data_IF_880593621842
#
_entry.id   IF_880593621842
#
_cell.length_a   1.000
_cell.length_b   1.000
_cell.length_c   1.000
_cell.angle_alpha   90.00
_cell.angle_beta   90.00
_cell.angle_gamma   90.00
#
_symmetry.space_group_name_H-M   'P 1'
#
loop_
_entity.id
_entity.type
_entity.pdbx_description
1 polymer ?
#
# COMPACT_ATOMS: atom_id res chain seq x y z
N UNK A 1 16.94 19.06 -12.99
CA UNK A 1 16.26 17.68 -12.59
C UNK A 1 16.10 17.33 -11.30
N UNK A 2 14.26 17.13 -10.93
CA UNK A 2 14.06 17.07 -9.35
C UNK A 2 14.62 15.82 -9.09
N UNK A 3 14.48 15.19 -7.20
CA UNK A 3 14.91 14.32 -7.26
C UNK A 3 14.10 13.14 -7.73
N UNK A 4 12.51 13.48 -7.69
CA UNK A 4 11.21 12.94 -8.30
C UNK A 4 12.13 12.58 -9.74
N UNK A 5 12.04 13.16 -10.70
CA UNK A 5 12.67 12.90 -12.27
C UNK A 5 13.73 12.04 -12.89
N UNK A 6 14.89 12.18 -11.15
CA UNK A 6 16.16 11.42 -11.56
C UNK A 6 15.57 10.21 -11.11
N UNK A 7 14.72 9.83 -9.90
CA UNK A 7 14.31 8.17 -9.80
C UNK A 7 13.49 8.08 -10.62
N UNK A 8 12.52 8.11 -11.19
CA UNK A 8 11.50 8.07 -12.59
C UNK A 8 12.43 7.77 -13.23
N UNK A 9 13.41 8.89 -14.02
CA UNK A 9 14.42 8.19 -15.17
C UNK A 9 14.74 6.61 -14.70
N UNK A 10 15.74 6.84 -13.52
CA UNK A 10 16.45 5.54 -13.32
C UNK A 10 15.13 4.49 -13.46
N UNK A 11 14.16 4.48 -13.24
CA UNK A 11 13.36 3.59 -12.84
C UNK A 11 13.05 3.03 -14.57
N UNK A 12 12.78 3.94 -15.75
CA UNK A 12 12.56 3.64 -16.61
C UNK A 12 13.65 3.29 -17.58
N UNK A 13 14.84 3.69 -17.16
CA UNK A 13 16.43 3.12 -17.97
C UNK A 13 16.30 1.67 -17.31
N UNK A 14 15.65 1.37 -16.16
CA UNK A 14 16.12 -0.30 -15.90
C UNK A 14 14.92 -1.12 -16.58
N UNK A 15 13.89 -0.36 -17.30
CA UNK A 15 13.06 -0.89 -18.28
C UNK A 15 13.25 -0.88 -19.96
N UNK A 16 14.73 -0.59 -19.77
CA UNK A 16 14.89 0.05 -21.09
C UNK A 16 14.30 1.01 -21.73
N UNK A 17 13.83 1.93 -21.28
CA UNK A 17 13.25 3.13 -21.76
C UNK A 17 14.44 4.53 -21.10
N UNK A 18 14.73 5.28 -22.54
CA UNK A 18 15.76 6.53 -21.69
C UNK A 18 14.72 7.39 -21.67
N UNK A 19 14.83 8.49 -20.47
CA UNK A 19 13.44 8.92 -20.50
C UNK A 19 14.19 10.45 -19.77
N UNK A 20 14.32 12.09 -19.58
CA UNK A 20 14.32 12.92 -19.43
C UNK A 20 12.87 13.28 -18.46
N UNK A 21 12.81 13.28 -17.97
CA UNK A 21 11.32 14.24 -17.30
C UNK A 21 11.88 15.67 -16.15
N UNK A 22 11.19 16.69 -16.78
CA UNK A 22 11.17 17.81 -16.21
C UNK A 22 10.12 17.53 -14.79
N UNK A 23 10.21 18.86 -14.13
CA UNK A 23 9.20 18.56 -12.98
C UNK A 23 7.77 18.81 -13.70
N UNK A 24 6.77 17.27 -13.20
CA UNK A 24 5.87 16.76 -14.03
C UNK A 24 4.30 17.48 -13.02
N UNK A 25 3.81 18.17 -14.00
CA UNK A 25 2.44 18.71 -13.21
C UNK A 25 1.63 17.28 -12.70
N UNK A 26 -0.02 17.63 -12.18
CA UNK A 26 -0.90 16.80 -11.56
C UNK A 26 -0.86 15.75 -13.42
N UNK A 27 -1.15 16.44 -14.27
CA UNK A 27 -1.90 15.62 -15.69
C UNK A 27 -0.64 14.60 -16.07
N UNK A 28 0.59 14.82 -15.68
CA UNK A 28 1.64 13.80 -16.05
C UNK A 28 1.50 13.11 -15.41
N UNK A 29 1.41 13.09 -14.47
CA UNK A 29 1.75 12.38 -13.22
C UNK A 29 0.63 11.24 -13.40
N UNK A 30 -0.63 11.62 -13.62
CA UNK A 30 -1.92 10.55 -13.40
C UNK A 30 -1.50 10.11 -14.80
N UNK A 31 -0.98 10.37 -16.30
CA UNK A 31 -0.64 9.51 -17.42
C UNK A 31 0.62 8.58 -17.16
N UNK A 32 1.64 8.91 -16.68
CA UNK A 32 2.69 8.65 -16.06
C UNK A 32 2.44 7.20 -15.38
N UNK A 33 1.45 7.31 -14.61
CA UNK A 33 1.23 5.88 -13.44
C UNK A 33 0.98 5.04 -14.08
N UNK A 34 0.03 4.58 -15.32
CA UNK A 34 -0.25 3.34 -15.78
C UNK A 34 0.74 2.97 -16.98
N UNK A 35 2.00 3.86 -17.04
CA UNK A 35 3.44 3.27 -17.87
C UNK A 35 4.26 3.18 -16.70
N UNK A 36 4.21 3.14 -15.61
CA UNK A 36 4.71 2.94 -14.41
C UNK A 36 4.54 1.49 -13.77
N UNK A 37 3.41 0.93 -14.28
CA UNK A 37 2.57 0.02 -13.57
C UNK A 37 2.57 0.49 -11.89
N UNK A 38 2.12 1.75 -11.83
CA UNK A 38 1.76 1.99 -9.85
C UNK A 38 0.87 2.50 -10.12
N UNK A 39 0.02 2.57 -8.80
CA UNK A 39 -1.14 3.76 -8.67
C UNK A 39 -0.86 4.78 -8.87
N UNK A 40 -1.50 5.71 -9.34
CA UNK A 40 -1.63 7.43 -9.84
C UNK A 40 -1.55 7.85 -8.18
N UNK A 41 -2.54 7.57 -6.85
CA UNK A 41 -2.21 7.84 -6.14
C UNK A 41 -0.78 8.04 -5.10
N UNK A 42 -0.19 7.17 -5.77
CA UNK A 42 1.51 6.35 -4.96
C UNK A 42 2.35 7.29 -5.81
N UNK A 43 2.60 7.46 -6.93
CA UNK A 43 3.01 8.62 -7.67
C UNK A 43 3.07 9.76 -7.38
N UNK A 44 2.07 10.43 -6.45
CA UNK A 44 1.86 12.22 -6.24
C UNK A 44 2.54 11.48 -4.90
N UNK A 45 2.70 10.72 -4.18
CA UNK A 45 3.99 10.33 -3.20
C UNK A 45 5.29 10.30 -3.13
N UNK A 46 5.29 9.73 -4.11
CA UNK A 46 6.80 9.83 -4.61
C UNK A 46 7.44 10.89 -5.30
N UNK A 47 6.40 11.76 -6.29
CA UNK A 47 6.47 13.33 -6.62
C UNK A 47 6.58 14.55 -5.39
N UNK A 48 6.05 14.29 -3.80
CA UNK A 48 5.96 14.91 -2.79
C UNK A 48 5.15 16.11 -2.80
N UNK A 49 4.30 15.79 -3.88
CA UNK A 49 3.65 16.27 -3.81
C UNK A 49 2.00 16.06 -3.27
N UNK A 50 1.10 17.13 -2.58
CA UNK A 50 -0.75 16.86 -2.39
C UNK A 50 -1.35 15.87 -2.90
N UNK A 51 -2.10 15.38 -2.39
CA UNK A 51 -2.52 14.05 -3.43
C UNK A 51 -4.19 14.89 -3.53
N UNK A 52 -4.45 14.77 -4.48
CA UNK A 52 -5.68 15.32 -4.98
C UNK A 52 -7.07 14.43 -4.32
N UNK A 53 -7.99 14.99 -4.44
CA UNK A 53 -9.43 14.34 -3.39
C UNK A 53 -9.93 13.54 -4.35
N UNK A 54 -10.10 13.41 -5.17
CA UNK A 54 -10.02 12.28 -6.04
C UNK A 54 -9.19 10.82 -6.05
N UNK A 55 -8.10 11.08 -5.46
CA UNK A 55 -7.43 9.83 -5.38
C UNK A 55 -7.04 9.54 -3.95
N UNK A 56 -7.78 10.65 -3.43
CA UNK A 56 -8.06 10.88 -1.28
C UNK A 56 -7.96 8.84 -1.25
N UNK A 57 -7.66 8.11 -0.22
CA UNK A 57 -8.15 7.49 1.07
C UNK A 57 -8.89 8.07 1.83
N UNK A 58 -10.26 6.79 2.05
CA UNK A 58 -10.70 7.12 3.36
C UNK A 58 -10.11 7.43 4.79
N UNK A 59 -11.13 9.17 5.48
CA UNK A 59 -10.35 8.90 6.53
C UNK A 59 -10.18 8.16 7.65
N UNK A 60 -8.76 7.71 8.10
CA UNK A 60 -8.67 6.56 9.36
C UNK A 60 -9.79 6.79 10.51
N UNK A 61 -10.36 6.75 10.48
CA UNK A 61 -11.66 6.98 11.41
C UNK A 61 -11.78 4.92 12.27
N UNK A 62 -12.49 5.09 13.15
CA UNK A 62 -12.85 3.95 13.60
C UNK A 62 -12.20 2.69 14.19
N UNK A 63 -12.91 1.84 14.68
CA UNK A 63 -12.37 0.15 14.95
C UNK A 63 -11.72 -0.63 13.76
N UNK A 64 -12.39 -0.55 12.56
CA UNK A 64 -12.12 -1.25 11.22
C UNK A 64 -11.29 -0.64 10.28
N UNK A 65 -10.51 -1.30 9.71
CA UNK A 65 -9.48 -0.81 9.32
C UNK A 65 -9.07 -1.86 8.04
N UNK A 66 -8.72 -1.42 6.58
CA UNK A 66 -8.29 -2.42 5.75
C UNK A 66 -7.54 -3.13 5.98
N UNK A 67 -6.85 -3.06 6.74
CA UNK A 67 -5.63 -4.10 7.54
C UNK A 67 -6.46 -5.52 8.04
N UNK A 68 -7.32 -5.22 9.01
CA UNK A 68 -8.50 -6.17 9.35
C UNK A 68 -9.06 -6.98 8.32
N UNK A 69 -9.40 -6.02 7.28
CA UNK A 69 -10.21 -6.93 6.26
C UNK A 69 -9.31 -7.78 5.24
N UNK A 70 -7.88 -7.41 5.28
CA UNK A 70 -6.89 -8.12 4.13
C UNK A 70 -6.30 -9.33 5.12
N UNK A 71 -5.75 -9.33 6.06
CA UNK A 71 -5.15 -10.07 7.47
C UNK A 71 -5.93 -10.98 7.49
N UNK A 72 -7.10 -10.65 8.42
CA UNK A 72 -8.05 -11.47 9.06
C UNK A 72 -9.18 -12.36 8.83
N UNK A 73 -9.52 -11.61 7.40
CA UNK A 73 -10.93 -12.37 6.36
C UNK A 73 -10.62 -12.76 5.38
N UNK A 74 -10.25 -11.55 4.31
CA UNK A 74 -9.43 -12.23 3.15
C UNK A 74 -8.97 -13.10 3.05
N UNK A 75 -7.63 -13.07 3.80
CA UNK A 75 -6.44 -14.28 3.80
C UNK A 75 -6.72 -15.60 3.88
N UNK A 76 -8.21 -15.83 4.81
CA UNK A 76 -8.61 -17.04 4.90
C UNK A 76 -9.58 -17.89 3.82
N UNK A 77 -9.80 -16.86 2.43
CA UNK A 77 -10.56 -17.46 1.81
C UNK A 77 -9.54 -17.50 0.88
N UNK A 78 -10.55 -18.51 -0.47
CA UNK A 78 -9.33 -19.07 -1.40
C UNK A 78 -9.16 -17.85 -2.52
N UNK A 79 -8.98 -17.99 -4.02
CA UNK A 79 -8.83 -17.20 -4.89
C UNK A 79 -10.37 -17.19 -5.61
N UNK A 80 -10.90 -18.05 -5.14
CA UNK A 80 -12.35 -17.59 -6.11
C UNK A 80 -13.50 -16.46 -4.99
N UNK A 81 -13.21 -16.75 -3.53
CA UNK A 81 -13.55 -16.04 -2.45
C UNK A 81 -13.21 -14.93 -2.39
N UNK A 82 -11.81 -14.44 -2.13
CA UNK A 82 -11.00 -13.30 -2.98
C UNK A 82 -11.75 -12.68 -4.18
N UNK A 83 -11.91 -13.29 -5.17
CA UNK A 83 -12.38 -12.54 -6.62
C UNK A 83 -13.94 -12.01 -5.84
N UNK A 84 -14.66 -12.87 -5.24
CA UNK A 84 -16.25 -12.38 -4.94
C UNK A 84 -16.30 -11.19 -3.88
N UNK A 85 -15.24 -11.08 -3.23
CA UNK A 85 -15.04 -10.59 -2.01
C UNK A 85 -14.74 -8.72 -2.82
N UNK A 86 -13.83 -9.08 -3.94
CA UNK A 86 -13.18 -7.79 -4.64
C UNK A 86 -14.94 -7.41 -5.52
N UNK A 87 -15.05 -8.22 -6.48
CA UNK A 87 -16.41 -7.50 -6.49
C UNK A 87 -17.14 -6.98 -5.88
N UNK A 88 -17.88 -7.73 -4.56
CA UNK A 88 -18.28 -6.99 -3.67
C UNK A 88 -18.19 -5.32 -3.34
N UNK A 89 -16.82 -5.61 -2.87
CA UNK A 89 -16.13 -4.16 -2.51
C UNK A 89 -16.06 -3.38 -3.86
N UNK A 90 -16.02 -3.79 -4.84
CA UNK A 90 -16.11 -2.75 -6.34
C UNK A 90 -17.35 -2.46 -6.20
N UNK A 91 -18.66 -2.91 -6.34
CA UNK A 91 -20.29 -2.74 -6.08
C UNK A 91 -20.75 -1.38 -4.99
N UNK A 92 -19.73 -1.41 -4.34
CA UNK A 92 -19.98 -0.40 -3.31
C UNK A 92 -20.00 0.81 -3.75
N UNK A 93 -21.48 2.16 -3.10
CA UNK A 93 -21.27 3.45 -3.56
C UNK A 93 -20.33 3.60 -3.10
N UNK A 94 -19.33 4.42 -4.10
CA UNK A 94 -18.86 5.52 -3.55
C UNK A 94 -19.39 6.66 -2.55
N UNK A 95 -18.51 6.80 -1.26
CA UNK A 95 -19.19 7.79 -0.31
C UNK A 95 -18.13 9.22 -0.07
N UNK A 96 -18.04 10.32 -0.33
CA UNK A 96 -17.67 11.53 0.22
C UNK A 96 -16.54 11.20 0.88
N UNK A 97 -15.15 11.53 0.59
CA UNK A 97 -13.89 10.74 1.91
C UNK A 97 -13.94 12.14 2.53
N UNK A 98 -14.48 12.13 3.70
CA UNK A 98 -13.98 13.09 4.85
C UNK A 98 -12.53 13.02 4.99
N UNK A 99 -11.51 14.21 4.54
CA UNK A 99 -9.92 14.39 4.84
C UNK A 99 -9.85 15.42 5.49
N UNK A 100 -9.05 14.46 6.27
CA UNK A 100 -8.15 15.15 7.72
C UNK A 100 -7.37 16.33 6.87
N UNK A 101 -7.65 17.52 6.11
CA UNK A 101 -7.05 18.67 5.56
C UNK A 101 -6.13 19.35 6.85
N UNK A 102 -4.65 19.57 6.79
CA UNK A 102 -3.17 18.56 6.34
C UNK A 102 -3.76 17.13 6.35
N UNK A 103 -3.45 16.16 5.52
CA UNK A 103 -3.14 15.07 5.93
C UNK A 103 -2.29 14.71 6.53
N UNK A 104 -1.77 13.85 7.19
CA UNK A 104 -0.83 13.66 8.36
C UNK A 104 0.89 13.87 7.67
N UNK A 105 1.20 13.97 6.60
CA UNK A 105 2.43 13.82 5.68
C UNK A 105 2.34 15.05 4.98
N UNK A 106 1.49 15.69 4.52
CA UNK A 106 1.60 16.89 3.58
C UNK A 106 2.43 18.17 4.12
N UNK A 107 3.32 18.62 3.08
CA UNK A 107 4.38 19.35 3.78
C UNK A 107 5.42 18.82 4.35
N UNK A 108 5.84 17.52 4.96
CA UNK A 108 6.46 17.02 5.38
C UNK A 108 8.03 16.55 4.74
N UNK A 109 8.89 16.28 4.92
CA UNK A 109 10.51 15.97 4.20
C UNK A 109 10.77 14.65 3.68
N UNK A 110 10.39 14.70 2.06
CA UNK A 110 10.23 13.59 1.54
C UNK A 110 11.53 12.68 1.91
N UNK A 111 11.88 11.73 3.11
CA UNK A 111 12.20 10.92 3.23
C UNK A 111 11.77 9.34 2.95
N UNK A 112 13.19 8.24 2.66
CA UNK A 112 12.39 6.81 2.64
C UNK A 112 11.16 6.97 3.42
N UNK A 113 11.46 6.75 4.62
CA UNK A 113 10.30 6.39 5.72
C UNK A 113 9.11 7.42 5.89
N UNK A 114 9.24 9.11 5.34
CA UNK A 114 7.87 9.30 5.34
C UNK A 114 7.12 8.79 3.66
N UNK A 115 8.09 8.67 2.58
CA UNK A 115 7.60 8.17 1.72
C UNK A 115 6.48 6.45 2.15
N UNK A 116 7.12 5.65 2.73
CA UNK A 116 6.72 4.59 2.91
C UNK A 116 5.77 4.58 3.78
N UNK A 117 5.57 5.29 4.49
CA UNK A 117 4.61 5.92 5.90
C UNK A 117 2.95 6.46 4.88
N UNK A 118 3.46 7.00 4.12
CA UNK A 118 2.42 7.84 2.88
C UNK A 118 1.68 6.31 2.09
N UNK A 119 2.71 5.79 1.96
CA UNK A 119 2.19 4.63 0.53
C UNK A 119 0.98 3.76 1.38
N UNK A 120 1.21 3.80 2.71
CA UNK A 120 0.41 2.60 3.60
C UNK A 120 -0.77 3.37 3.88
N UNK A 121 -0.83 4.73 4.07
CA UNK A 121 -1.66 5.65 4.10
C UNK A 121 -2.80 5.94 3.16
N UNK A 122 -2.00 5.76 1.91
CA UNK A 122 -3.00 5.57 0.79
C UNK A 122 -3.51 4.55 0.57
N UNK A 123 -3.26 3.07 1.54
CA UNK A 123 -3.81 1.97 1.36
C UNK A 123 -5.15 1.90 2.32
N UNK A 124 -4.96 3.39 3.41
CA UNK A 124 -5.77 2.91 4.20
C UNK A 124 -5.27 2.21 5.63
N UNK A 125 -4.25 1.64 5.26
CA UNK A 125 -3.21 1.00 6.15
C UNK A 125 -2.92 1.70 7.19
N UNK A 126 -2.64 1.08 8.79
CA UNK A 126 -1.77 1.54 9.95
C UNK A 126 -0.52 0.76 10.01
N UNK A 127 0.23 1.45 10.43
CA UNK A 127 1.68 1.04 10.45
C UNK A 127 1.78 -0.11 12.15
N UNK A 128 1.23 -1.90 11.81
CA UNK A 128 1.10 -2.66 12.85
C UNK A 128 2.00 -3.03 12.79
N UNK A 129 2.54 -4.03 13.60
CA UNK A 129 3.45 -5.69 13.68
C UNK A 129 2.25 -6.32 12.49
N UNK A 130 1.50 -6.99 12.99
CA UNK A 130 0.63 -7.66 12.23
C UNK A 130 0.49 -7.17 10.32
N UNK A 131 0.70 -6.03 10.19
CA UNK A 131 0.89 -6.06 8.81
C UNK A 131 1.81 -6.21 8.09
N UNK A 132 3.10 -5.91 8.43
CA UNK A 132 4.25 -6.06 7.94
C UNK A 132 5.24 -7.87 8.11
N UNK A 133 4.64 -8.15 9.65
CA UNK A 133 4.98 -9.56 10.02
C UNK A 133 4.33 -10.64 8.63
N UNK A 134 2.94 -10.54 8.95
CA UNK A 134 1.75 -11.26 8.18
C UNK A 134 1.45 -11.01 7.05
N UNK A 135 2.06 -9.20 5.95
CA UNK A 135 1.40 -9.18 4.60
C UNK A 135 3.05 -8.98 3.96
N UNK A 136 3.77 -8.30 4.76
CA UNK A 136 4.70 -8.59 4.33
C UNK A 136 6.00 -9.23 4.36
N UNK A 137 6.11 -10.37 4.84
CA UNK A 137 6.54 -11.36 5.67
C UNK A 137 7.99 -10.33 6.26
N UNK A 138 7.72 -9.33 6.83
CA UNK A 138 8.39 -9.07 7.81
C UNK A 138 8.91 -9.64 8.79
N UNK A 139 10.44 -9.12 9.69
CA UNK A 139 11.16 -9.32 10.52
C UNK A 139 10.05 -9.51 11.99
N UNK A 140 9.45 -10.11 12.98
CA UNK A 140 8.71 -10.38 13.67
C UNK A 140 9.44 -8.72 15.08
N UNK A 141 8.63 -7.87 14.85
CA UNK A 141 9.22 -6.41 15.34
C UNK A 141 7.98 -6.10 16.20
N UNK A 142 8.27 -5.28 17.42
CA UNK A 142 7.31 -4.30 17.66
C UNK A 142 6.70 -3.47 16.78
N UNK A 143 5.31 -2.99 16.70
CA UNK A 143 4.99 -1.64 16.46
C UNK A 143 5.86 -0.25 16.54
N UNK A 144 6.37 -0.43 17.71
CA UNK A 144 7.01 0.94 18.00
C UNK A 144 8.22 0.90 17.25
N UNK A 145 8.71 -0.10 17.45
CA UNK A 145 9.99 -0.67 16.17
C UNK A 145 10.20 -0.05 14.59
N UNK A 146 8.94 -0.57 14.36
CA UNK A 146 8.44 -0.32 13.05
C UNK A 146 8.59 1.19 12.26
N UNK A 147 7.62 1.67 13.80
CA UNK A 147 7.67 3.52 13.82
C UNK A 147 8.92 4.56 13.82
N UNK A 148 9.73 3.79 14.78
CA UNK A 148 10.79 4.40 14.66
C UNK A 148 11.49 4.20 13.10
N UNK A 149 11.63 2.89 12.75
CA UNK A 149 12.56 2.57 11.13
C UNK A 149 11.59 4.08 10.56
N UNK A 150 10.20 3.76 10.25
CA UNK A 150 9.64 4.73 10.05
C UNK A 150 10.08 6.67 9.74
N UNK A 151 10.28 6.97 11.12
CA UNK A 151 10.42 7.81 11.56
C UNK A 151 12.31 8.13 11.47
N UNK A 152 13.00 6.99 10.52
CA UNK A 152 14.25 7.01 10.68
C UNK A 152 15.26 7.27 11.45
N UNK A 153 14.75 7.16 13.11
CA UNK A 153 15.41 6.62 14.19
C UNK A 153 16.53 5.34 14.64
N UNK A 154 16.08 4.43 13.42
CA UNK A 154 16.51 3.67 13.47
C UNK A 154 16.48 3.24 12.09
N UNK A 155 18.02 2.32 11.64
CA UNK A 155 18.40 2.38 10.42
C UNK A 155 17.02 1.40 9.55
N UNK A 156 16.67 1.80 8.12
CA UNK A 156 16.17 1.50 7.22
C UNK A 156 16.41 -0.35 6.76
N UNK A 157 16.32 -0.99 7.06
CA UNK A 157 17.19 -2.19 6.90
C UNK A 157 16.36 -2.86 5.85
N UNK A 158 17.09 -3.79 4.75
CA UNK A 158 16.70 -4.38 3.67
C UNK A 158 15.40 -5.40 3.85
N UNK A 159 15.06 -6.08 5.11
CA UNK A 159 14.36 -6.64 5.89
C UNK A 159 13.25 -5.76 5.82
N UNK A 160 13.36 -4.70 6.41
CA UNK A 160 11.73 -3.84 6.81
C UNK A 160 11.46 -3.20 5.03
N UNK A 161 12.53 -2.59 3.99
CA UNK A 161 12.18 -2.27 2.33
C UNK A 161 11.14 -3.61 1.71
N UNK A 162 11.79 -4.57 2.08
CA UNK A 162 11.38 -5.70 1.26
C UNK A 162 9.85 -6.34 1.84
N UNK A 163 9.77 -5.91 3.07
CA UNK A 163 8.48 -6.36 4.29
C UNK A 163 7.57 -5.17 3.55
N UNK A 164 7.87 -3.88 3.69
CA UNK A 164 6.69 -2.61 2.74
C UNK A 164 6.72 -2.72 1.21
N UNK A 165 7.54 -3.21 0.30
CA UNK A 165 7.55 -3.47 -0.85
C UNK A 165 6.33 -4.60 -1.40
N UNK A 166 6.28 -5.49 -0.24
CA UNK A 166 5.35 -6.74 -0.16
C UNK A 166 4.21 -6.45 -0.37
N UNK A 167 4.06 -5.79 1.09
CA UNK A 167 2.56 -4.94 1.77
C UNK A 167 2.29 -4.35 0.85
N UNK A 168 2.83 -3.28 0.03
CA UNK A 168 1.90 -2.20 -0.92
C UNK A 168 2.25 -2.69 -2.45
N UNK A 169 2.45 -3.70 -2.48
CA UNK A 169 2.63 -4.29 -4.04
C UNK A 169 3.72 -3.99 -5.49
N UNK A 170 4.49 -3.14 -4.70
CA UNK A 170 5.36 -2.82 -5.51
C UNK A 170 6.52 -3.79 -5.62
N UNK A 171 7.34 -4.05 -6.68
CA UNK A 171 8.71 -4.68 -6.48
C UNK A 171 9.55 -3.93 -5.78
N UNK A 172 10.16 -4.76 -5.06
CA UNK A 172 11.09 -4.61 -3.87
C UNK A 172 12.48 -3.03 -4.62
N UNK A 173 13.19 -3.81 -5.33
CA UNK A 173 13.89 -3.23 -6.61
C UNK A 173 13.83 -1.43 -6.76
N UNK A 174 12.17 -1.93 -7.53
CA UNK A 174 11.62 -0.52 -8.23
C UNK A 174 11.35 0.28 -6.85
N UNK A 175 10.97 0.08 -5.56
CA UNK A 175 10.62 0.97 -4.43
C UNK A 175 11.73 1.20 -4.05
N UNK A 176 12.72 1.10 -3.84
CA UNK A 176 14.29 0.66 -3.72
C UNK A 176 14.44 2.19 -4.70
N UNK A 177 14.76 2.39 -5.75
CA UNK A 177 15.19 3.06 -6.84
C UNK A 177 14.04 4.48 -6.24
N UNK A 178 13.04 3.69 -5.94
CA UNK A 178 11.86 5.41 -5.66
C UNK A 178 12.38 5.99 -4.37
N UNK A 179 12.69 5.01 -3.71
CA UNK A 179 12.71 6.12 -2.14
C UNK A 179 14.52 6.66 -1.94
N UNK A 180 15.14 5.95 -2.94
CA UNK A 180 16.72 6.24 -2.92
C UNK A 180 17.37 5.66 -2.50
N UNK A 181 17.27 4.10 -2.42
CA UNK A 181 17.79 3.50 -1.51
C UNK A 181 18.52 2.22 -1.99
N UNK A 182 19.65 1.54 -2.03
CA UNK A 182 19.90 0.42 -2.01
C UNK A 182 20.02 -0.77 -1.41
N UNK A 183 19.01 -1.97 -1.56
CA UNK A 183 18.31 -2.62 -1.13
C UNK A 183 18.39 -4.15 -1.90
N UNK A 184 19.21 -5.03 -1.28
CA UNK A 184 19.26 -6.66 -1.64
C UNK A 184 17.91 -7.27 -1.92
N UNK A 185 17.36 -7.61 -2.60
CA UNK A 185 15.87 -8.16 -2.86
C UNK A 185 16.02 -9.73 -2.24
N UNK A 186 15.42 -9.50 -1.09
CA UNK A 186 15.45 -11.17 0.15
C UNK A 186 14.32 -11.90 -0.31
N UNK A 187 14.61 -13.85 -0.32
CA UNK A 187 14.34 -14.49 -0.32
C UNK A 187 13.25 -14.71 0.32
N UNK A 188 12.03 -15.27 0.02
CA UNK A 188 11.01 -15.77 1.08
C UNK A 188 11.33 -16.64 1.94
N UNK A 189 11.04 -16.05 3.25
CA UNK A 189 11.46 -16.90 4.31
C UNK A 189 10.52 -17.41 5.23
N UNK A 190 9.35 -17.24 4.60
CA UNK A 190 8.10 -17.80 5.37
C UNK A 190 7.67 -18.57 4.96
N UNK A 191 5.95 -18.79 5.00
CA UNK A 191 4.49 -19.40 4.33
C UNK A 191 4.28 -18.57 3.16
N UNK A 192 4.26 -18.64 2.01
CA UNK A 192 3.46 -18.01 1.10
C UNK A 192 3.80 -16.82 0.69
N UNK A 193 3.84 -16.24 -0.19
CA UNK A 193 3.86 -14.73 -0.77
C UNK A 193 1.82 -14.53 -0.35
N UNK A 194 1.93 -13.43 0.06
CA UNK A 194 0.36 -12.98 0.41
C UNK A 194 -0.14 -12.95 -1.42
N UNK A 195 -1.00 -13.42 -1.91
CA UNK A 195 -1.17 -13.60 -3.50
C UNK A 195 -1.70 -11.76 -3.68
N UNK A 196 -1.10 -11.90 -4.81
CA UNK A 196 -1.37 -10.40 -5.30
C UNK A 196 -2.75 -10.05 -5.20
N UNK A 197 -3.88 -10.80 -5.27
CA UNK A 197 -4.91 -9.99 -4.89
C UNK A 197 -5.55 -9.90 -3.90
N UNK A 198 -4.75 -9.98 -2.50
CA UNK A 198 -4.82 -9.20 -1.62
C UNK A 198 -4.55 -8.21 -1.46
N UNK A 199 -3.20 -7.92 -2.05
CA UNK A 199 -2.70 -6.13 -2.58
C UNK A 199 -3.37 -5.22 -3.28
N UNK A 200 -4.11 -5.80 -3.98
CA UNK A 200 -5.06 -5.19 -5.06
C UNK A 200 -6.47 -5.08 -4.53
N UNK A 201 -7.41 -5.97 -3.15
CA UNK A 201 -8.38 -5.92 -2.95
C UNK A 201 -7.94 -4.82 -1.59
N UNK A 202 -6.77 -4.41 -0.79
CA UNK A 202 -6.30 -3.61 -0.06
C UNK A 202 -6.98 -2.29 -0.67
N UNK A 203 -5.77 -1.95 -1.99
CA UNK A 203 -5.81 -1.41 -2.59
C UNK A 203 -7.27 -0.56 -3.20
N UNK A 204 -8.75 -1.56 -3.46
CA UNK A 204 -10.07 -0.80 -3.76
C UNK A 204 -10.23 -0.75 -2.33
N UNK A 205 -10.21 -1.11 -0.94
CA UNK A 205 -10.50 -1.28 0.00
C UNK A 205 -10.47 -0.05 0.66
N UNK A 206 -9.33 0.94 -0.31
CA UNK A 206 -8.74 2.28 1.10
C UNK A 206 -9.97 3.09 0.72
N UNK A 207 -10.96 3.52 0.05
CA UNK A 207 -11.28 4.20 0.19
C UNK A 207 -13.20 4.03 0.89
N UNK A 208 -13.40 2.91 1.09
CA UNK A 208 -14.57 2.42 2.18
C UNK A 208 -14.10 3.11 3.95
N UNK A 209 -15.16 3.67 3.95
CA UNK A 209 -15.95 4.02 5.62
C UNK A 209 -16.00 3.04 6.22
N UNK A 210 -16.14 3.07 7.55
CA UNK A 210 -16.12 2.49 8.58
C UNK A 210 -17.50 1.38 8.09
N UNK A 211 -18.36 1.64 7.96
CA UNK A 211 -19.66 1.03 7.49
C UNK A 211 -19.53 0.17 6.58
N UNK A 212 -18.71 0.16 5.06
CA UNK A 212 -18.63 -0.11 4.03
C UNK A 212 -17.51 -1.63 4.79
N UNK A 213 -16.11 -0.86 5.09
CA UNK A 213 -15.53 -1.96 5.59
C UNK A 213 -16.26 -2.83 6.38
N UNK A 214 -17.06 -2.88 7.35
CA UNK A 214 -17.89 -3.79 8.22
C UNK A 214 -18.62 -4.87 7.57
N UNK A 215 -19.31 -3.60 6.33
CA UNK A 215 -19.99 -4.52 5.41
C UNK A 215 -18.87 -5.59 4.57
N UNK A 216 -18.17 -4.91 4.12
CA UNK A 216 -17.04 -6.11 3.47
C UNK A 216 -16.41 -7.33 4.18
N UNK A 217 -16.54 -7.13 5.46
CA UNK A 217 -16.01 -8.11 6.72
C UNK A 217 -17.20 -9.07 6.79
N UNK A 218 -18.26 -8.61 7.01
CA UNK A 218 -19.16 -9.22 7.39
C UNK A 218 -20.01 -10.10 5.86
N UNK A 219 -19.19 -9.69 4.64
CA UNK A 219 -19.23 -10.52 3.18
C UNK A 219 -18.21 -11.33 3.12
N UNK A 220 -17.12 -10.98 3.63
CA UNK A 220 -15.93 -11.94 3.64
C UNK A 220 -16.17 -13.36 4.72
N UNK A 221 -17.23 -13.00 5.86
CA UNK A 221 -16.93 -14.11 6.88
C UNK A 221 -18.28 -15.10 5.87
N UNK A 222 -19.29 -14.42 5.36
CA UNK A 222 -20.13 -15.53 4.63
C UNK A 222 -19.69 -16.25 3.29
N UNK A 223 -18.81 -15.93 2.77
CA UNK A 223 -18.03 -16.86 1.73
C UNK A 223 -16.90 -17.98 2.52
N UNK A 224 -16.90 -17.49 3.59
CA UNK A 224 -15.49 -18.26 4.33
C UNK A 224 -16.82 -20.05 4.16
N UNK A 225 -16.45 -20.88 4.35
CA UNK A 225 -16.70 -22.33 4.05
C UNK A 225 -17.05 -22.43 5.60
N UNK A 226 -18.35 -23.17 5.95
CA UNK A 226 -18.86 -23.19 7.07
C UNK A 226 -17.68 -24.71 7.71
N UNK A 227 -17.42 -24.56 8.69
CA UNK A 227 -16.89 -25.42 8.93
C UNK A 227 -17.56 -27.09 9.05
N UNK A 228 -17.32 -27.92 8.54
CA UNK A 228 -18.03 -29.10 8.54
C UNK A 228 -18.34 -29.79 9.49
N UNK A 229 -20.08 -29.46 10.47
CA UNK A 229 -20.14 -29.82 11.41
C UNK A 229 -20.68 -30.94 11.62
N UNK A 230 -19.98 -32.44 10.91
CA UNK A 230 -20.27 -33.57 11.19
C UNK A 230 -18.95 -34.65 11.14
N UNK A 231 -18.84 -34.86 12.47
CA UNK A 231 -17.84 -35.88 13.32
C UNK A 231 -17.94 -36.12 14.26
#
# INVERSE_FOLDING_TARGET
>A
MTPFGIRVARLLERRGAAVTLAEPGDDTLRRLAPVLGLHTADLFVFAGRTLPDDLAPAELTGPWDVESLVAWRAHELDAEGRARLRDFVDGLPARPVRRTTPFPSDGQELTAGTILRRLLANRNLRVRNSLLTELGAGPYMSTATYRMALAERVPLSDDYVNAFARTVGIPVLELAVLIDREVAELPWTGSRPWPRDLVELAWAARRLDDEQLRAAMDHADSLRPRPDTDG
#
